data_IF_040096010593
#
_entry.id   IF_040096010593
#
_cell.length_a   1.000
_cell.length_b   1.000
_cell.length_c   1.000
_cell.angle_alpha   90.00
_cell.angle_beta   90.00
_cell.angle_gamma   90.00
#
_symmetry.space_group_name_H-M   'P 1'
#
loop_
_entity.id
_entity.type
_entity.pdbx_description
1 polymer ?
#
# COMPACT_ATOMS: atom_id res chain seq x y z
N UNK A 1 -10.00 -12.38 0.26
CA UNK A 1 -10.13 -13.28 1.35
C UNK A 1 -8.95 -14.65 0.72
N UNK A 2 -7.71 -14.68 1.56
CA UNK A 2 -6.99 -15.86 0.91
C UNK A 2 -6.98 -17.05 1.66
N UNK A 3 -6.94 -17.83 1.47
CA UNK A 3 -6.56 -19.25 2.56
C UNK A 3 -5.33 -20.27 1.79
N UNK A 4 -4.61 -20.56 2.61
CA UNK A 4 -3.50 -21.28 2.45
C UNK A 4 -2.70 -22.68 3.17
N UNK A 5 -2.89 -23.66 2.71
CA UNK A 5 -2.04 -25.24 3.66
C UNK A 5 -0.68 -25.35 2.58
N UNK A 6 0.00 -25.42 3.93
CA UNK A 6 1.59 -25.72 3.30
C UNK A 6 2.38 -24.82 3.58
N UNK A 7 3.54 -25.05 2.80
CA UNK A 7 4.64 -23.80 2.85
C UNK A 7 4.44 -22.94 1.92
N UNK A 8 4.89 -21.61 1.81
CA UNK A 8 5.06 -21.16 0.98
C UNK A 8 6.35 -21.51 0.04
N UNK A 9 6.29 -21.00 -1.02
CA UNK A 9 7.37 -21.42 -2.14
C UNK A 9 7.15 -22.98 -2.37
N UNK A 10 6.88 -23.55 -3.10
CA UNK A 10 7.22 -24.95 -3.73
C UNK A 10 6.31 -25.83 -2.37
N UNK A 11 5.62 -25.78 -1.55
CA UNK A 11 5.19 -26.19 -0.43
C UNK A 11 3.44 -25.55 -0.81
N UNK A 12 3.22 -24.61 -1.15
CA UNK A 12 2.29 -23.76 -1.02
C UNK A 12 1.10 -24.91 -1.57
N UNK A 13 0.17 -24.87 -1.34
CA UNK A 13 -1.33 -24.55 -1.89
C UNK A 13 -2.16 -23.37 -1.40
N UNK A 14 -3.00 -22.68 -2.00
CA UNK A 14 -3.24 -21.75 -1.73
C UNK A 14 -4.53 -21.37 -2.51
N UNK A 15 -5.52 -20.44 -2.17
CA UNK A 15 -6.86 -20.37 -2.83
C UNK A 15 -7.12 -18.63 -2.49
N UNK A 16 -7.04 -17.61 -3.33
CA UNK A 16 -8.23 -16.58 -3.32
C UNK A 16 -9.52 -16.75 -3.93
N UNK A 17 -10.22 -16.38 -2.58
CA UNK A 17 -11.97 -16.29 -2.86
C UNK A 17 -12.47 -15.30 -2.51
N UNK A 18 -13.35 -14.61 -3.24
CA UNK A 18 -14.15 -13.72 -3.57
C UNK A 18 -15.20 -13.84 -2.84
N UNK A 19 -16.43 -13.29 -1.76
CA UNK A 19 -17.05 -13.13 -1.18
C UNK A 19 -17.59 -11.51 -0.91
N UNK A 20 -19.41 -11.35 -0.68
CA UNK A 20 -19.86 -10.08 -1.11
C UNK A 20 -20.75 -10.18 0.46
N UNK A 21 -20.42 -8.68 1.05
CA UNK A 21 -21.89 -8.36 2.11
C UNK A 21 -22.36 -6.95 2.03
N UNK A 22 -23.73 -6.99 2.31
CA UNK A 22 -24.40 -5.32 1.73
C UNK A 22 -23.44 -4.60 2.47
N UNK A 23 -23.08 -5.05 4.02
CA UNK A 23 -22.31 -4.03 4.96
C UNK A 23 -21.68 -4.66 5.45
N UNK A 24 -20.94 -3.76 6.67
CA UNK A 24 -19.87 -4.18 7.52
C UNK A 24 -19.67 -4.25 9.09
N UNK A 25 -21.43 -3.89 9.33
CA UNK A 25 -21.56 -3.62 10.25
C UNK A 25 -22.21 -5.05 11.35
N UNK A 26 -21.76 -5.88 11.99
CA UNK A 26 -22.13 -7.34 12.67
C UNK A 26 -23.43 -7.72 12.86
N UNK A 27 -23.80 -6.52 13.41
CA UNK A 27 -25.38 -6.21 13.90
C UNK A 27 -26.72 -5.63 13.04
N UNK A 28 -26.40 -5.75 11.71
CA UNK A 28 -27.39 -5.64 10.72
C UNK A 28 -28.05 -6.40 10.19
N UNK A 29 -29.15 -7.01 10.26
CA UNK A 29 -30.33 -7.71 9.65
C UNK A 29 -29.15 -8.17 8.17
N UNK A 30 -28.84 -7.17 7.46
CA UNK A 30 -28.25 -7.50 5.80
C UNK A 30 -26.98 -7.85 6.33
N UNK A 31 -26.37 -8.04 7.51
CA UNK A 31 -25.13 -8.67 7.50
C UNK A 31 -24.98 -10.42 7.15
N UNK A 32 -24.59 -10.39 6.05
CA UNK A 32 -24.60 -11.63 5.41
C UNK A 32 -23.42 -12.20 4.22
N UNK A 33 -22.36 -12.59 4.30
CA UNK A 33 -21.62 -13.12 3.41
C UNK A 33 -22.39 -14.01 2.05
N UNK A 34 -22.13 -13.68 0.88
CA UNK A 34 -22.14 -14.50 -0.17
C UNK A 34 -21.30 -16.11 0.03
N UNK A 35 -21.79 -16.94 -0.72
CA UNK A 35 -21.26 -18.04 -0.64
C UNK A 35 -19.57 -17.70 -1.03
N UNK A 36 -18.43 -18.30 -1.04
CA UNK A 36 -17.13 -18.41 -1.32
C UNK A 36 -17.01 -18.51 -2.83
N UNK A 37 -16.55 -17.62 -3.58
CA UNK A 37 -16.20 -17.81 -5.15
C UNK A 37 -14.18 -18.25 -5.31
N UNK A 38 -14.01 -19.05 -5.64
CA UNK A 38 -12.59 -18.88 -6.38
C UNK A 38 -12.54 -18.54 -7.47
N UNK A 39 -11.15 -17.18 -6.82
CA UNK A 39 -11.34 -16.69 -8.44
C UNK A 39 -9.39 -17.37 -8.89
N UNK A 40 -8.70 -17.60 -7.84
CA UNK A 40 -7.49 -18.34 -8.06
C UNK A 40 -7.30 -19.31 -7.18
N UNK A 41 -5.82 -20.18 -7.96
CA UNK A 41 -5.69 -21.31 -6.77
C UNK A 41 -4.20 -21.36 -7.64
N UNK A 42 -3.44 -22.11 -6.27
CA UNK A 42 -2.17 -22.79 -6.34
C UNK A 42 -2.04 -24.04 -6.12
N UNK A 43 -1.06 -24.80 -6.98
CA UNK A 43 -0.65 -25.99 -6.51
C UNK A 43 0.83 -26.34 -6.49
N UNK A 44 1.08 -27.12 -5.65
CA UNK A 44 3.13 -27.76 -5.42
C UNK A 44 3.85 -26.76 -6.47
N UNK A 45 3.53 -27.26 -8.09
CA UNK A 45 4.31 -27.13 -8.54
C UNK A 45 3.69 -25.57 -9.28
N UNK A 46 3.26 -25.24 -9.06
CA UNK A 46 3.24 -23.68 -9.99
C UNK A 46 3.98 -22.43 -9.52
N UNK A 47 4.17 -21.63 -10.44
CA UNK A 47 5.18 -20.15 -10.50
C UNK A 47 4.29 -19.53 -9.92
N UNK A 48 3.41 -19.35 -9.29
CA UNK A 48 2.89 -18.23 -8.70
C UNK A 48 1.65 -18.50 -6.91
N UNK A 49 2.02 -18.31 -5.66
CA UNK A 49 1.20 -18.78 -4.81
C UNK A 49 -0.16 -17.66 -4.92
N UNK A 50 -1.50 -18.70 -4.63
CA UNK A 50 -2.32 -17.74 -4.42
C UNK A 50 -3.00 -17.40 -3.40
N UNK A 51 -2.22 -16.21 -2.99
CA UNK A 51 -2.38 -15.69 -1.71
C UNK A 51 -1.79 -13.88 -1.77
N UNK A 52 -2.05 -13.18 -0.54
CA UNK A 52 -2.09 -11.56 -0.60
C UNK A 52 -2.96 -10.87 -1.59
N UNK A 53 -4.10 -10.98 -1.25
CA UNK A 53 -4.94 -10.52 -2.18
C UNK A 53 -5.42 -8.36 -2.57
N UNK A 54 -4.93 -8.33 -3.67
CA UNK A 54 -5.35 -6.71 -3.27
C UNK A 54 -6.26 -6.31 -4.92
N UNK A 55 -7.46 -5.35 -4.52
CA UNK A 55 -8.56 -5.25 -5.32
C UNK A 55 -8.51 -4.02 -5.79
N UNK A 56 -8.65 -3.96 -7.16
CA UNK A 56 -8.70 -2.07 -7.55
C UNK A 56 -10.42 -2.50 -7.96
N UNK A 57 -11.23 -1.44 -8.22
CA UNK A 57 -12.29 -1.13 -9.16
C UNK A 57 -11.37 -0.09 -9.85
N UNK A 58 -11.43 -0.21 -10.74
CA UNK A 58 -10.82 0.59 -12.27
C UNK A 58 -11.48 1.66 -12.61
N UNK A 59 -11.45 3.48 -11.68
CA UNK A 59 -12.19 4.44 -11.68
C UNK A 59 -12.17 4.68 -13.21
N UNK A 60 -11.46 4.42 -14.17
CA UNK A 60 -11.70 4.74 -15.49
C UNK A 60 -12.54 4.19 -16.56
N UNK A 61 -12.82 3.25 -16.13
CA UNK A 61 -13.69 2.03 -16.81
C UNK A 61 -14.23 1.40 -16.56
N UNK A 62 -14.26 1.33 -14.93
CA UNK A 62 -15.22 0.42 -13.86
C UNK A 62 -15.16 -1.22 -14.19
N UNK A 63 -13.88 -1.92 -14.46
CA UNK A 63 -13.35 -2.87 -14.77
C UNK A 63 -12.41 -3.47 -12.91
N UNK A 64 -12.90 -4.59 -12.59
CA UNK A 64 -12.54 -5.19 -11.80
C UNK A 64 -11.43 -5.61 -11.46
N UNK A 65 -9.99 -5.49 -11.04
CA UNK A 65 -8.99 -6.19 -11.22
C UNK A 65 -8.52 -6.70 -9.64
N UNK A 66 -7.78 -7.85 -9.57
CA UNK A 66 -7.14 -8.65 -8.54
C UNK A 66 -5.91 -8.86 -8.84
N UNK A 67 -4.75 -8.11 -8.08
CA UNK A 67 -3.58 -8.90 -7.73
C UNK A 67 -3.59 -9.99 -6.84
N UNK A 68 -2.60 -11.04 -7.21
CA UNK A 68 -2.19 -12.00 -5.72
C UNK A 68 -0.84 -12.67 -6.31
N UNK A 69 -0.09 -13.05 -5.32
CA UNK A 69 1.04 -13.61 -5.32
C UNK A 69 2.32 -13.53 -4.10
N UNK A 70 3.52 -14.00 -4.13
CA UNK A 70 4.38 -13.83 -3.59
C UNK A 70 5.74 -13.89 -4.26
N UNK A 71 6.89 -13.65 -3.14
CA UNK A 71 8.03 -13.17 -3.79
C UNK A 71 8.67 -14.53 -4.32
N UNK A 72 8.02 -15.66 -3.80
CA UNK A 72 9.02 -17.17 -4.58
C UNK A 72 8.47 -17.66 -6.10
N UNK A 73 7.70 -16.44 -6.84
CA UNK A 73 7.35 -16.41 -7.49
C UNK A 73 6.45 -15.32 -8.91
N UNK A 74 5.55 -15.10 -9.41
CA UNK A 74 5.34 -14.27 -10.20
C UNK A 74 3.93 -13.39 -9.19
N UNK A 75 3.61 -12.31 -9.47
CA UNK A 75 2.89 -11.23 -8.65
C UNK A 75 1.89 -11.59 -10.38
N UNK A 76 0.74 -11.92 -10.15
CA UNK A 76 -0.21 -12.28 -11.25
C UNK A 76 -1.78 -11.17 -10.79
N UNK A 77 -2.46 -10.94 -12.23
CA UNK A 77 -3.10 -9.92 -12.23
C UNK A 77 -4.06 -10.64 -13.07
N UNK A 78 -5.74 -10.73 -12.74
CA UNK A 78 -6.56 -10.94 -12.97
C UNK A 78 -7.71 -9.68 -13.14
N UNK A 79 -8.86 -9.94 -14.02
CA UNK A 79 -9.94 -9.18 -14.43
C UNK A 79 -11.26 -9.75 -13.44
N UNK A 80 -11.64 -9.80 -12.82
CA UNK A 80 -13.08 -10.21 -12.18
C UNK A 80 -14.22 -9.17 -12.85
N UNK A 81 -15.38 -9.73 -12.78
CA UNK A 81 -16.54 -9.27 -12.97
C UNK A 81 -17.40 -8.54 -11.87
N UNK A 82 -17.62 -6.96 -11.95
CA UNK A 82 -17.39 -6.36 -10.88
C UNK A 82 -18.95 -6.91 -10.22
N UNK A 83 -19.89 -7.12 -11.13
CA UNK A 83 -21.28 -7.31 -10.85
C UNK A 83 -21.33 -9.23 -9.37
N UNK A 84 -20.10 -9.99 -9.59
CA UNK A 84 -20.06 -11.26 -9.48
C UNK A 84 -19.17 -11.32 -8.57
N UNK A 85 -17.81 -10.65 -8.62
CA UNK A 85 -16.75 -11.35 -7.86
C UNK A 85 -16.33 -12.46 -8.45
N UNK A 86 -17.00 -12.54 -9.65
CA UNK A 86 -16.38 -14.23 -10.83
C UNK A 86 -15.12 -14.15 -11.56
N UNK A 87 -14.23 -14.19 -11.80
CA UNK A 87 -12.78 -14.60 -12.79
C UNK A 87 -13.63 -14.15 -14.30
N UNK A 88 -13.10 -13.32 -14.63
CA UNK A 88 -14.04 -13.27 -16.09
C UNK A 88 -13.09 -14.23 -17.44
N UNK A 89 -14.48 -14.93 -17.75
CA UNK A 89 -14.07 -15.89 -18.78
C UNK A 89 -13.08 -15.82 -20.19
N UNK A 90 -12.24 -16.56 -20.12
CA UNK A 90 -11.07 -16.40 -21.06
C UNK A 90 -10.45 -15.33 -20.97
N UNK A 91 -10.22 -14.59 -19.86
CA UNK A 91 -9.25 -13.85 -19.49
C UNK A 91 -8.17 -14.19 -19.16
N UNK A 92 -6.99 -14.39 -19.63
CA UNK A 92 -5.11 -15.01 -18.84
C UNK A 92 -4.87 -14.11 -17.70
N UNK A 93 -4.53 -14.52 -16.67
CA UNK A 93 -3.43 -13.99 -15.77
C UNK A 93 -2.38 -13.12 -16.33
N UNK A 94 -1.58 -12.47 -16.12
CA UNK A 94 -0.74 -11.43 -16.42
C UNK A 94 0.06 -11.35 -15.55
N UNK A 95 1.42 -11.70 -16.02
CA UNK A 95 2.57 -11.43 -14.52
C UNK A 95 2.97 -10.14 -14.40
N UNK A 96 2.94 -9.71 -13.54
CA UNK A 96 3.19 -7.70 -13.35
C UNK A 96 4.30 -7.60 -12.38
N UNK A 97 5.15 -8.59 -11.92
CA UNK A 97 5.98 -8.32 -10.71
C UNK A 97 6.53 -9.19 -10.44
N UNK A 98 7.80 -9.42 -9.78
CA UNK A 98 8.38 -10.69 -9.09
C UNK A 98 9.01 -9.71 -7.67
N UNK A 99 10.37 -10.75 -6.80
CA UNK A 99 10.77 -10.66 -5.68
C UNK A 99 9.64 -9.84 -5.18
N UNK A 100 8.32 -9.53 -4.69
CA UNK A 100 7.40 -9.06 -4.05
C UNK A 100 6.26 -9.88 -3.68
N UNK A 101 5.58 -9.29 -2.48
CA UNK A 101 4.38 -10.11 -2.09
C UNK A 101 3.64 -8.70 -1.60
N UNK A 102 2.03 -9.22 -1.33
CA UNK A 102 1.40 -8.70 -0.09
C UNK A 102 1.07 -6.99 -1.31
N UNK A 103 0.50 -7.46 -2.51
CA UNK A 103 0.47 -6.18 -3.35
C UNK A 103 -0.81 -5.70 -3.26
N UNK A 104 -0.81 -4.71 -3.49
CA UNK A 104 -1.95 -3.26 -3.76
C UNK A 104 -1.65 -2.97 -5.11
N UNK A 105 -2.94 -2.41 -5.60
CA UNK A 105 -2.75 -1.69 -6.53
C UNK A 105 -3.52 0.07 -6.54
N UNK A 106 -3.06 0.92 -6.64
CA UNK A 106 -3.62 2.17 -6.68
C UNK A 106 -3.65 3.15 -8.02
N UNK A 107 -4.91 3.32 -8.78
CA UNK A 107 -5.14 4.92 -9.63
C UNK A 107 -4.73 6.25 -8.79
N UNK A 108 -3.99 6.99 -9.86
CA UNK A 108 -4.16 8.52 -9.19
C UNK A 108 -3.46 9.35 -10.15
N UNK A 109 -4.18 10.26 -10.89
CA UNK A 109 -3.55 11.01 -12.19
C UNK A 109 -2.92 10.38 -13.14
N UNK A 110 -3.52 9.50 -13.45
CA UNK A 110 -3.48 8.87 -15.08
C UNK A 110 -2.50 8.16 -15.03
N UNK A 111 -2.44 7.24 -13.35
CA UNK A 111 -1.13 6.35 -13.62
C UNK A 111 -1.76 5.01 -12.81
N UNK A 112 -1.56 4.23 -13.24
CA UNK A 112 -1.69 2.80 -12.02
C UNK A 112 -0.17 2.44 -11.38
N UNK A 113 -0.14 2.20 -9.98
CA UNK A 113 0.84 2.04 -8.78
C UNK A 113 0.68 0.75 -8.42
N UNK A 114 1.55 -0.06 -8.73
CA UNK A 114 1.20 -1.18 -7.73
C UNK A 114 2.79 -1.37 -6.89
N UNK A 115 2.02 -1.42 -5.37
CA UNK A 115 3.22 -1.47 -4.35
C UNK A 115 2.95 -2.77 -3.57
N UNK A 116 4.15 -3.12 -3.64
CA UNK A 116 4.60 -4.73 -3.19
C UNK A 116 5.32 -4.57 -2.11
N UNK A 117 5.37 -5.59 -1.14
CA UNK A 117 6.40 -5.92 -0.33
C UNK A 117 7.90 -6.41 -0.28
N UNK A 118 8.96 -6.18 -0.21
CA UNK A 118 9.83 -6.40 -0.29
C UNK A 118 10.58 -7.16 0.64
N UNK A 119 11.58 -8.25 0.74
CA UNK A 119 12.48 -8.44 1.71
C UNK A 119 11.86 -9.88 2.95
N UNK A 120 12.36 -10.07 3.88
CA UNK A 120 11.40 -11.03 4.77
C UNK A 120 10.42 -10.13 5.70
N UNK A 121 9.47 -11.27 5.94
CA UNK A 121 8.68 -10.93 7.44
C UNK A 121 9.36 -11.79 8.86
N UNK A 122 8.45 -11.82 9.59
CA UNK A 122 7.83 -12.43 10.92
C UNK A 122 9.63 -12.62 11.60
N UNK A 123 10.32 -12.01 11.55
CA UNK A 123 12.12 -12.58 11.87
C UNK A 123 12.62 -11.28 12.72
N UNK A 124 11.42 -11.00 13.81
CA UNK A 124 11.63 -10.21 15.00
C UNK A 124 12.84 -8.81 14.35
N UNK A 125 13.66 -8.26 15.22
CA UNK A 125 14.46 -7.67 14.59
C UNK A 125 15.17 -7.81 13.55
N UNK A 126 15.54 -9.18 12.89
CA UNK A 126 15.94 -9.31 11.51
C UNK A 126 15.04 -9.29 10.28
N UNK A 127 14.02 -8.68 10.47
CA UNK A 127 13.06 -8.47 9.54
C UNK A 127 13.71 -7.69 8.50
N UNK A 128 13.67 -7.57 7.02
CA UNK A 128 13.62 -6.78 6.48
C UNK A 128 12.90 -6.07 5.78
N UNK A 129 11.26 -6.40 5.59
CA UNK A 129 10.49 -5.97 5.19
C UNK A 129 10.73 -4.52 4.51
N UNK A 130 10.24 -4.23 3.38
CA UNK A 130 9.85 -2.93 2.90
C UNK A 130 8.95 -2.46 1.92
N UNK A 131 8.47 -1.68 1.44
CA UNK A 131 7.31 -1.19 0.84
C UNK A 131 7.99 -0.78 -0.36
N UNK A 132 7.89 -1.00 -1.94
CA UNK A 132 7.99 -0.47 -3.18
C UNK A 132 6.89 -0.38 -3.80
N UNK A 133 7.52 0.59 -4.67
CA UNK A 133 6.14 0.81 -6.37
C UNK A 133 6.80 1.46 -7.23
N UNK A 134 6.09 0.31 -8.31
CA UNK A 134 6.07 0.65 -9.69
C UNK A 134 4.79 1.30 -10.26
N UNK A 135 5.20 1.96 -11.46
CA UNK A 135 4.11 2.50 -11.75
C UNK A 135 3.83 2.43 -13.51
N UNK A 136 2.41 2.35 -13.72
CA UNK A 136 1.86 2.39 -15.81
C UNK A 136 1.41 2.89 -15.76
N UNK A 137 0.83 3.55 -16.87
CA UNK A 137 -0.14 4.06 -18.08
C UNK A 137 -1.02 3.13 -18.42
N UNK A 138 -1.21 1.76 -18.18
CA UNK A 138 -2.00 0.49 -18.29
C UNK A 138 -1.70 -0.46 -16.95
N UNK A 139 -3.05 -0.44 -16.64
CA UNK A 139 -3.45 -1.42 -15.15
C UNK A 139 -2.49 -2.25 -15.61
N UNK A 140 -2.36 -3.06 -16.69
CA UNK A 140 -1.84 -4.44 -17.20
C UNK A 140 -0.41 -4.83 -16.81
N UNK A 141 0.14 -3.10 -16.98
CA UNK A 141 2.10 -3.20 -16.58
C UNK A 141 1.82 -2.54 -18.01
N UNK A 142 3.42 -2.42 -18.44
CA UNK A 142 4.23 -2.85 -17.47
C UNK A 142 4.86 -1.71 -16.32
N UNK A 143 4.94 -2.71 -15.66
CA UNK A 143 5.18 -1.62 -13.91
C UNK A 143 6.37 -0.99 -14.09
N UNK A 144 7.27 0.24 -13.93
CA UNK A 144 8.23 0.65 -13.62
C UNK A 144 8.68 1.53 -12.43
N UNK A 145 9.88 1.38 -12.33
CA UNK A 145 10.20 2.70 -11.13
C UNK A 145 10.42 4.07 -11.77
N UNK A 146 11.10 4.51 -10.65
CA UNK A 146 12.01 5.76 -11.14
C UNK A 146 12.83 5.83 -11.75
N UNK A 147 13.77 4.56 -12.12
CA UNK A 147 15.04 4.62 -13.07
C UNK A 147 14.69 3.54 -14.11
N UNK A 148 13.13 3.72 -14.28
CA UNK A 148 12.88 2.63 -15.82
C UNK A 148 12.83 1.29 -15.33
N UNK A 149 13.23 0.99 -14.29
CA UNK A 149 13.48 -0.91 -14.23
C UNK A 149 12.20 -1.15 -13.61
N UNK A 150 12.06 -2.57 -14.55
CA UNK A 150 10.31 -2.94 -14.81
C UNK A 150 10.27 -3.84 -13.02
N UNK A 151 9.43 -4.16 -12.35
CA UNK A 151 8.82 -5.11 -11.23
C UNK A 151 8.92 -6.44 -12.10
N UNK A 152 9.10 -6.55 -13.28
CA UNK A 152 9.26 -8.16 -13.43
C UNK A 152 10.96 -8.30 -13.80
N UNK A 153 11.62 -7.53 -13.29
CA UNK A 153 12.91 -7.70 -12.93
C UNK A 153 13.33 -7.50 -11.81
N UNK A 154 12.27 -7.25 -11.03
CA UNK A 154 12.85 -7.00 -9.42
C UNK A 154 12.85 -4.91 -9.34
N UNK A 155 12.44 -4.64 -10.33
CA UNK A 155 12.44 -2.96 -9.87
C UNK A 155 11.38 -3.00 -8.63
N UNK A 156 11.61 -1.15 -8.43
CA UNK A 156 10.80 -1.21 -7.00
C UNK A 156 11.51 0.50 -6.69
N UNK A 157 10.54 1.51 -6.63
CA UNK A 157 11.23 2.74 -6.08
C UNK A 157 10.45 2.95 -4.40
N UNK A 158 11.24 2.89 -3.23
CA UNK A 158 10.85 2.58 -1.89
C UNK A 158 9.63 3.56 -1.57
N UNK A 159 9.15 3.11 -1.16
CA UNK A 159 7.73 3.73 -0.12
C UNK A 159 7.88 3.90 1.44
N UNK A 160 8.16 2.89 1.93
CA UNK A 160 8.94 3.25 3.59
C UNK A 160 9.51 1.73 3.25
N UNK A 161 10.85 1.81 4.66
CA UNK A 161 11.94 0.84 5.10
C UNK A 161 12.33 1.39 6.36
N UNK A 162 12.68 0.31 7.30
CA UNK A 162 13.07 0.40 8.40
C UNK A 162 13.65 1.66 9.24
N UNK A 163 13.13 1.84 9.96
CA UNK A 163 13.52 3.05 10.47
C UNK A 163 12.91 3.52 11.84
N UNK A 164 13.51 4.49 12.55
CA UNK A 164 12.72 5.10 13.93
C UNK A 164 12.37 4.18 14.82
N UNK A 165 12.96 2.96 14.58
CA UNK A 165 12.65 1.66 15.61
C UNK A 165 12.04 0.49 15.33
N UNK A 166 11.40 1.17 14.12
CA UNK A 166 10.35 0.28 13.21
C UNK A 166 11.24 -0.38 12.32
N UNK A 167 10.89 -2.11 12.56
CA UNK A 167 11.78 -2.53 11.58
C UNK A 167 10.76 -3.49 10.74
N UNK A 168 11.19 -3.74 9.64
CA UNK A 168 10.37 -4.30 8.57
C UNK A 168 8.88 -3.86 8.27
N UNK A 169 8.69 -2.75 7.99
CA UNK A 169 7.56 -2.60 7.71
C UNK A 169 7.11 -3.36 6.24
N UNK A 170 6.07 -3.58 6.17
CA UNK A 170 5.15 -4.17 5.17
C UNK A 170 3.80 -4.27 4.67
N UNK A 171 3.08 -5.68 3.93
CA UNK A 171 2.15 -5.59 3.50
C UNK A 171 1.16 -4.41 3.65
N UNK A 172 1.03 -3.69 2.54
CA UNK A 172 0.62 -2.51 1.86
C UNK A 172 -1.05 -2.62 2.23
N UNK A 173 -1.62 -1.63 2.83
CA UNK A 173 -2.91 -1.35 2.45
C UNK A 173 -3.54 0.50 2.63
N UNK A 174 -4.11 0.35 1.48
CA UNK A 174 -4.85 1.81 1.78
C UNK A 174 -5.91 1.91 2.02
N UNK A 175 -6.29 3.11 2.96
CA UNK A 175 -7.73 4.00 3.54
C UNK A 175 -7.82 5.52 2.93
N UNK A 176 -8.92 5.43 2.54
CA UNK A 176 -9.31 6.61 2.85
C UNK A 176 -9.54 7.03 3.93
N UNK A 177 -9.61 8.25 4.44
CA UNK A 177 -10.10 8.68 5.73
C UNK A 177 -10.74 10.20 5.67
N UNK A 178 -12.17 10.15 6.63
CA UNK A 178 -13.01 11.12 6.33
C UNK A 178 -12.05 12.68 5.92
N UNK A 179 -11.24 12.82 6.69
CA UNK A 179 -10.38 14.19 7.01
C UNK A 179 -9.57 14.52 5.21
N UNK A 180 -9.98 13.43 4.60
CA UNK A 180 -9.31 13.72 3.13
C UNK A 180 -8.22 13.56 2.91
N UNK A 181 -7.31 13.05 4.31
CA UNK A 181 -6.25 12.76 4.04
C UNK A 181 -5.55 11.00 3.52
N UNK A 182 -5.28 10.46 2.47
CA UNK A 182 -5.22 9.19 1.87
C UNK A 182 -4.30 8.60 3.09
N UNK A 183 -4.69 7.43 3.80
CA UNK A 183 -3.18 6.99 4.71
C UNK A 183 -3.27 5.19 3.99
N UNK A 184 -1.72 4.90 5.03
CA UNK A 184 -1.53 3.54 4.24
C UNK A 184 -1.58 2.91 5.44
N UNK A 185 -1.68 1.50 5.69
CA UNK A 185 -1.46 0.57 7.03
C UNK A 185 0.13 -0.30 6.36
N UNK A 186 0.68 -0.72 6.99
CA UNK A 186 1.37 -1.89 6.99
C UNK A 186 1.92 -2.69 8.57
N UNK A 187 2.26 -3.44 8.94
CA UNK A 187 2.88 -3.74 9.94
C UNK A 187 4.21 -3.68 10.05
N UNK A 188 5.14 -3.97 11.16
CA UNK A 188 6.57 -3.53 11.23
C UNK A 188 6.79 -4.43 12.91
N UNK A 189 7.97 -5.03 12.85
CA UNK A 189 8.70 -5.78 14.16
C UNK A 189 8.72 -4.44 15.20
N UNK A 190 8.10 -4.24 16.09
CA UNK A 190 8.19 -3.49 17.30
C UNK A 190 8.58 -4.41 18.86
N UNK A 191 9.16 -4.11 19.80
CA UNK A 191 8.99 -4.31 20.98
C UNK A 191 10.11 -5.21 21.05
N UNK A 192 11.98 -4.92 20.52
CA UNK A 192 12.58 -5.42 19.81
C UNK A 192 13.25 -6.28 21.55
N UNK A 193 12.45 -5.91 23.03
CA UNK A 193 13.11 -6.13 24.24
C UNK A 193 12.87 -7.69 24.26
N UNK A 194 11.28 -7.92 23.73
CA UNK A 194 10.65 -9.18 23.56
C UNK A 194 10.85 -10.24 22.05
N UNK A 195 12.04 -9.80 21.04
CA UNK A 195 12.01 -11.08 20.13
C UNK A 195 11.62 -9.60 19.06
N UNK A 196 10.99 -8.42 18.89
CA UNK A 196 9.89 -8.07 18.05
C UNK A 196 8.62 -8.57 18.43
N UNK A 197 7.82 -7.77 17.76
CA UNK A 197 5.79 -8.33 17.64
C UNK A 197 5.28 -6.97 16.63
N UNK A 198 4.84 -8.27 15.78
CA UNK A 198 4.57 -7.62 14.27
C UNK A 198 2.87 -6.42 14.80
N UNK A 199 3.18 -5.36 15.11
CA UNK A 199 2.01 -3.97 15.03
C UNK A 199 1.62 -3.36 14.02
N UNK A 200 0.36 -3.20 14.22
CA UNK A 200 -0.20 -2.23 13.29
C UNK A 200 0.44 -1.04 12.91
N UNK A 201 1.24 -0.19 12.09
CA UNK A 201 1.35 1.08 11.53
C UNK A 201 0.23 1.63 10.71
N UNK A 202 -0.11 2.41 10.51
CA UNK A 202 -0.58 3.76 10.10
C UNK A 202 -0.18 4.74 9.67
N UNK A 203 0.13 5.15 8.96
CA UNK A 203 0.66 6.63 8.46
C UNK A 203 0.27 7.36 7.26
N UNK A 204 0.31 8.63 7.13
CA UNK A 204 -0.63 9.08 6.07
C UNK A 204 0.38 8.84 4.61
N UNK A 205 -0.68 8.50 3.72
CA UNK A 205 0.32 8.21 2.12
C UNK A 205 0.37 9.70 1.27
N UNK A 206 1.71 10.15 1.49
CA UNK A 206 2.04 11.42 1.08
C UNK A 206 2.45 11.16 -0.56
N UNK A 207 2.62 11.94 -1.38
CA UNK A 207 3.12 12.15 -2.73
C UNK A 207 4.32 13.51 -3.05
N UNK A 208 5.31 12.28 -3.61
CA UNK A 208 6.49 13.57 -3.65
C UNK A 208 6.95 13.16 -5.20
N UNK A 209 6.83 14.47 -6.37
CA UNK A 209 7.18 14.21 -7.59
C UNK A 209 6.38 13.15 -8.15
N UNK A 210 4.93 13.09 -8.06
CA UNK A 210 3.97 12.00 -8.75
C UNK A 210 4.23 10.24 -8.10
N UNK A 211 5.36 10.21 -7.03
CA UNK A 211 5.30 8.65 -6.45
C UNK A 211 4.80 9.25 -5.02
N UNK A 212 4.48 7.75 -4.56
CA UNK A 212 3.73 7.50 -3.00
C UNK A 212 5.12 7.55 -2.36
N UNK A 213 5.11 8.07 -1.27
CA UNK A 213 5.87 8.17 -0.02
C UNK A 213 4.99 7.99 1.91
N UNK A 214 5.34 7.02 2.24
CA UNK A 214 4.94 7.08 3.27
C UNK A 214 5.42 8.32 4.36
N UNK A 215 4.34 9.42 4.66
CA UNK A 215 4.66 10.28 5.78
C UNK A 215 4.60 9.72 7.18
N UNK A 216 5.65 10.80 8.13
CA UNK A 216 5.68 10.33 9.42
C UNK A 216 4.15 10.57 10.46
N UNK A 217 4.26 10.06 11.58
CA UNK A 217 3.45 9.77 12.68
C UNK A 217 4.01 11.14 13.26
N UNK A 218 3.43 12.24 13.36
CA UNK A 218 4.34 13.36 14.72
C UNK A 218 3.19 12.84 15.54
N UNK A 219 4.20 13.00 16.84
CA UNK A 219 3.85 13.13 18.30
C UNK A 219 3.15 14.53 18.91
N UNK A 220 1.95 14.93 19.36
CA UNK A 220 1.89 16.24 19.76
C UNK A 220 3.02 17.55 19.97
N UNK A 221 3.43 18.30 19.77
CA UNK A 221 4.73 18.88 20.02
C UNK A 221 4.96 20.76 18.98
N UNK A 222 6.04 21.20 19.24
CA UNK A 222 6.35 22.28 18.68
C UNK A 222 7.36 21.73 17.67
N UNK A 223 7.24 21.76 16.02
CA UNK A 223 7.77 21.23 15.27
C UNK A 223 8.53 22.84 14.79
N UNK A 224 9.26 22.60 13.88
CA UNK A 224 10.18 23.36 12.53
C UNK A 224 10.02 22.60 11.09
N UNK A 225 9.04 23.30 10.48
CA UNK A 225 9.23 22.95 8.93
C UNK A 225 10.14 23.81 8.35
N UNK A 226 11.22 22.82 7.89
CA UNK A 226 12.57 23.39 7.00
C UNK A 226 12.04 23.33 5.18
N UNK A 227 12.28 23.93 4.56
CA UNK A 227 12.51 23.97 3.19
C UNK A 227 13.81 22.69 3.22
N UNK A 228 13.89 22.14 1.66
CA UNK A 228 15.43 21.60 1.36
C UNK A 228 15.87 22.52 0.93
N UNK A 229 16.25 23.57 0.61
CA UNK A 229 16.76 24.53 0.35
C UNK A 229 16.97 25.35 1.52
N UNK A 230 18.42 25.10 2.09
CA UNK A 230 18.91 25.82 3.08
C UNK A 230 18.31 27.25 3.98
N UNK A 231 18.00 26.86 4.52
CA UNK A 231 17.86 28.74 5.49
C UNK A 231 16.34 29.35 5.30
N UNK A 232 15.42 28.01 4.64
CA UNK A 232 14.46 28.84 4.11
C UNK A 232 13.09 28.08 5.20
N UNK A 233 12.07 28.29 6.04
CA UNK A 233 11.41 27.87 6.74
C UNK A 233 9.94 27.95 5.85
N UNK A 234 8.64 27.25 6.15
CA UNK A 234 7.63 27.58 5.87
C UNK A 234 6.90 27.80 6.98
N UNK A 235 5.91 28.81 6.53
CA UNK A 235 5.27 29.52 7.17
C UNK A 235 4.05 29.83 6.76
N UNK A 236 2.84 29.26 7.56
CA UNK A 236 1.52 28.85 6.91
C UNK A 236 0.91 30.47 7.84
N UNK A 237 0.38 31.48 6.60
CA UNK A 237 -0.33 32.06 7.11
C UNK A 237 -1.83 32.18 6.92
N UNK A 238 -2.29 32.07 7.88
CA UNK A 238 -4.22 31.90 8.47
C UNK A 238 -4.63 33.47 8.41
N UNK A 239 -5.43 33.37 7.03
CA UNK A 239 -6.29 34.68 7.39
C UNK A 239 -7.63 34.47 8.21
N UNK A 240 -7.43 35.37 9.83
CA UNK A 240 -8.02 34.62 10.68
C UNK A 240 -9.50 35.55 10.66
N UNK A 241 -9.64 36.36 9.36
CA UNK A 241 -11.20 36.89 9.00
C UNK A 241 -12.14 36.17 8.82
N UNK A 242 -11.76 35.11 8.10
CA UNK A 242 -12.34 34.10 6.92
C UNK A 242 -11.74 32.61 7.23
N UNK A 243 -11.27 31.95 8.20
CA UNK A 243 -10.45 31.02 8.46
C UNK A 243 -9.92 30.16 7.23
N UNK A 244 -9.29 31.10 6.45
CA UNK A 244 -9.03 30.49 4.42
C UNK A 244 -7.45 30.38 4.92
N UNK A 245 -6.79 29.36 4.71
CA UNK A 245 -5.20 29.02 4.20
C UNK A 245 -4.84 29.91 3.03
N UNK A 246 -4.48 31.21 3.18
CA UNK A 246 -4.68 32.30 1.62
C UNK A 246 -3.08 31.68 0.90
N UNK A 247 -1.82 31.39 1.87
CA UNK A 247 -0.71 31.36 1.27
C UNK A 247 0.04 30.72 1.87
N UNK A 248 1.11 29.73 1.62
CA UNK A 248 2.69 29.15 2.25
C UNK A 248 3.52 30.32 1.61
N UNK A 249 4.38 30.67 2.66
CA UNK A 249 5.85 31.71 2.24
C UNK A 249 6.94 30.76 2.55
N UNK A 250 7.96 31.01 2.08
CA UNK A 250 9.22 30.86 2.37
C UNK A 250 10.31 31.83 2.62
N UNK A 251 10.45 32.19 3.91
CA UNK A 251 11.69 33.27 4.42
C UNK A 251 12.74 32.60 4.97
N UNK A 252 13.73 33.82 5.04
CA UNK A 252 15.02 33.24 5.91
C UNK A 252 14.47 32.89 7.41
N UNK A 253 15.10 31.92 7.87
CA UNK A 253 14.97 31.35 9.47
C UNK A 253 14.68 32.25 10.76
N UNK A 254 15.43 33.03 10.82
CA UNK A 254 15.92 34.08 11.51
C UNK A 254 14.78 34.59 12.49
N UNK A 255 13.73 34.77 12.21
CA UNK A 255 12.46 35.21 13.21
C UNK A 255 11.22 34.43 12.67
N UNK A 256 11.08 33.32 12.42
CA UNK A 256 10.05 32.29 12.03
C UNK A 256 9.25 32.15 12.97
N UNK A 257 7.62 32.26 13.52
CA UNK A 257 7.19 31.76 14.84
C UNK A 257 7.37 30.49 14.49
N UNK A 258 7.43 29.47 15.69
CA UNK A 258 7.36 28.25 15.69
C UNK A 258 5.61 27.74 15.88
N UNK A 259 5.00 27.10 14.89
CA UNK A 259 3.91 26.59 14.85
C UNK A 259 3.50 25.18 15.79
N UNK A 260 2.61 25.44 16.74
CA UNK A 260 2.34 23.74 17.29
C UNK A 260 1.41 23.40 16.07
N UNK A 261 2.55 22.01 15.92
CA UNK A 261 1.46 21.49 14.94
C UNK A 261 0.73 20.34 16.39
N UNK A 262 -0.42 20.40 15.84
CA UNK A 262 -1.54 19.12 16.72
C UNK A 262 -1.33 17.99 15.71
N UNK A 263 -0.97 16.68 16.06
CA UNK A 263 -1.61 15.26 15.33
C UNK A 263 -2.99 15.64 14.90
N UNK A 264 -3.40 14.80 14.25
CA UNK A 264 -4.55 14.79 12.95
C UNK A 264 -5.38 13.31 13.05
#
# INVERSE_FOLDING_TARGET
YSATGGGLGGGHSGKVLTMWNKTLDPNSPDFKYTEPIEVASSAYDEDCDAIDAGLLLDPTDGRLWLSYGTYFGFIRLVELDPATGKRMEGNKEIDIAIDCEATDLIYRDGWYYLLGTHGTCCDGPNSTYNIVVGRSRKVTGPYVDNMGRKMLEGGGKMVIAAGNRQTGPGHFGLFKVADGVAKMSCHFEADFDRGGRSVLGIRPLLWKNGWPVAGEVFKEGTYEIESERRGYALELAVDFVRMEYTRHRFWEKDDTPVVPLKPQ
#
